data_IF_626339434245
#
_entry.id   IF_626339434245
#
_cell.length_a   1.000
_cell.length_b   1.000
_cell.length_c   1.000
_cell.angle_alpha   90.00
_cell.angle_beta   90.00
_cell.angle_gamma   90.00
#
_symmetry.space_group_name_H-M   'P 1'
#
loop_
_entity.id
_entity.type
_entity.pdbx_description
1 polymer ?
#
# COMPACT_ATOMS: atom_id res chain seq x y z
N UNK A 1 -64.22 -61.32 16.69
CA UNK A 1 -63.21 -61.41 15.38
C UNK A 1 -62.36 -60.30 15.57
N UNK A 2 -61.18 -60.26 15.82
CA UNK A 2 -60.07 -59.59 15.77
C UNK A 2 -59.59 -59.13 14.51
N UNK A 3 -59.50 -57.89 14.40
CA UNK A 3 -58.27 -57.41 13.02
C UNK A 3 -57.57 -56.63 13.71
N UNK A 4 -56.28 -57.78 13.32
CA UNK A 4 -55.03 -56.45 13.46
C UNK A 4 -54.66 -55.78 12.04
N UNK A 5 -54.27 -54.16 12.47
CA UNK A 5 -53.97 -53.27 11.93
C UNK A 5 -52.77 -54.29 11.10
N UNK A 6 -52.32 -53.82 9.68
CA UNK A 6 -51.22 -53.90 8.84
C UNK A 6 -49.88 -53.38 9.73
N UNK A 7 -48.48 -53.99 9.86
CA UNK A 7 -47.31 -53.58 9.95
C UNK A 7 -46.61 -52.66 9.20
N UNK A 8 -47.47 -52.53 8.02
CA UNK A 8 -46.77 -51.05 7.21
C UNK A 8 -47.04 -49.92 7.62
N UNK A 9 -47.73 -49.24 8.79
CA UNK A 9 -47.61 -47.74 9.26
C UNK A 9 -46.97 -47.84 10.08
N UNK A 10 -45.50 -49.04 10.80
CA UNK A 10 -44.39 -49.03 11.45
C UNK A 10 -43.13 -48.17 10.91
N UNK A 11 -42.90 -48.52 9.40
CA UNK A 11 -41.81 -48.46 9.02
C UNK A 11 -41.56 -47.08 8.18
N UNK A 12 -42.38 -45.98 8.15
CA UNK A 12 -42.82 -44.71 7.60
C UNK A 12 -42.04 -43.82 9.07
N UNK A 13 -42.19 -44.24 10.54
CA UNK A 13 -42.45 -43.30 11.36
C UNK A 13 -40.31 -43.29 11.64
N UNK A 14 -39.84 -44.20 10.82
CA UNK A 14 -38.35 -44.35 11.73
C UNK A 14 -37.00 -44.16 10.56
N UNK A 15 -37.44 -43.38 9.31
CA UNK A 15 -36.85 -42.53 8.24
C UNK A 15 -36.85 -41.17 8.16
N UNK A 16 -37.57 -40.91 9.14
CA UNK A 16 -37.54 -38.96 9.14
C UNK A 16 -36.91 -38.43 10.32
N UNK A 17 -35.67 -39.20 10.49
CA UNK A 17 -34.81 -38.85 11.37
C UNK A 17 -33.14 -38.62 10.47
N UNK A 18 -33.19 -37.23 10.67
CA UNK A 18 -31.75 -36.94 10.65
C UNK A 18 -30.75 -36.95 9.33
N UNK A 19 -31.70 -35.89 8.30
CA UNK A 19 -30.25 -35.36 7.58
C UNK A 19 -30.42 -33.80 8.00
N UNK A 20 -29.69 -33.72 9.30
CA UNK A 20 -29.29 -32.71 10.02
C UNK A 20 -28.09 -32.45 8.93
N UNK A 21 -28.15 -32.05 7.70
CA UNK A 21 -26.90 -31.30 7.18
C UNK A 21 -25.92 -30.42 8.06
N UNK A 22 -25.18 -31.28 8.58
CA UNK A 22 -23.48 -30.72 8.71
C UNK A 22 -23.05 -29.17 8.33
N UNK A 23 -23.90 -28.40 9.13
CA UNK A 23 -23.44 -26.77 8.34
C UNK A 23 -21.95 -27.10 8.56
N UNK A 24 -21.44 -26.74 7.23
CA UNK A 24 -19.83 -26.73 6.76
C UNK A 24 -19.90 -25.99 8.36
N UNK A 25 -18.75 -26.41 8.80
CA UNK A 25 -17.94 -25.97 9.95
C UNK A 25 -17.07 -24.64 9.07
N UNK A 26 -17.32 -23.41 9.82
CA UNK A 26 -16.92 -22.27 9.51
C UNK A 26 -15.94 -21.94 10.26
N UNK A 27 -14.74 -22.09 9.79
CA UNK A 27 -13.55 -22.08 10.53
C UNK A 27 -12.88 -20.58 10.44
N UNK A 28 -12.70 -19.55 11.98
CA UNK A 28 -12.18 -17.98 11.36
C UNK A 28 -10.78 -18.57 11.42
N UNK A 29 -10.12 -17.76 10.77
CA UNK A 29 -8.80 -17.97 10.68
C UNK A 29 -8.00 -16.72 10.97
N UNK A 30 -8.81 -15.40 11.84
CA UNK A 30 -7.81 -14.86 12.59
C UNK A 30 -8.47 -14.93 14.45
N UNK A 31 -7.87 -15.38 15.14
CA UNK A 31 -7.95 -15.31 16.39
C UNK A 31 -7.50 -14.35 17.34
N UNK A 32 -8.13 -13.98 18.49
CA UNK A 32 -7.92 -13.34 18.91
C UNK A 32 -8.11 -11.46 18.96
N UNK A 33 -7.01 -10.37 19.31
CA UNK A 33 -7.89 -9.01 19.07
C UNK A 33 -6.70 -8.57 18.20
N UNK A 34 -7.04 -8.37 16.77
CA UNK A 34 -5.89 -7.79 15.63
C UNK A 34 -5.78 -6.06 15.84
N UNK A 35 -6.37 -5.38 16.90
CA UNK A 35 -5.63 -3.95 16.95
C UNK A 35 -4.24 -3.58 17.00
N UNK A 36 -3.90 -3.11 15.96
CA UNK A 36 -2.32 -2.88 15.95
C UNK A 36 -1.95 -1.94 17.02
N UNK A 37 -0.31 -2.11 17.44
CA UNK A 37 0.53 -1.30 17.94
C UNK A 37 0.16 0.13 17.48
N UNK A 38 0.40 0.82 18.66
CA UNK A 38 1.03 2.39 18.06
C UNK A 38 2.75 1.96 17.87
N UNK A 39 2.91 2.80 17.15
CA UNK A 39 4.48 2.93 16.46
C UNK A 39 5.12 4.15 16.96
N UNK A 40 6.28 4.31 17.72
CA UNK A 40 7.04 5.38 18.50
C UNK A 40 7.62 6.78 17.71
N UNK A 41 7.64 5.91 16.09
CA UNK A 41 8.50 6.65 15.11
C UNK A 41 7.55 7.08 14.51
N UNK A 42 6.12 6.81 15.01
CA UNK A 42 5.59 7.24 13.94
C UNK A 42 5.11 8.82 13.83
N UNK A 43 4.64 9.74 12.70
CA UNK A 43 4.62 11.50 13.26
C UNK A 43 3.48 11.26 12.18
N UNK A 44 2.85 12.20 12.66
CA UNK A 44 1.01 12.47 12.02
C UNK A 44 1.17 13.96 10.76
N UNK A 45 0.95 13.12 9.52
CA UNK A 45 0.86 14.35 8.05
C UNK A 45 0.17 14.19 7.49
N UNK A 46 -0.24 15.08 6.40
CA UNK A 46 -0.63 14.61 5.22
C UNK A 46 -2.17 14.68 5.32
N UNK A 47 -3.21 13.50 4.69
CA UNK A 47 -4.55 12.77 4.91
C UNK A 47 -4.58 12.45 6.11
N UNK A 48 -3.34 11.98 7.15
CA UNK A 48 -4.03 11.32 8.73
C UNK A 48 -5.16 11.51 9.36
N UNK A 49 -5.42 12.94 9.56
CA UNK A 49 -6.27 13.42 10.62
C UNK A 49 -7.70 13.17 10.22
N UNK A 50 -7.83 13.27 9.06
CA UNK A 50 -9.20 13.21 8.03
C UNK A 50 -9.05 11.37 7.98
N UNK A 51 -8.11 10.62 7.87
CA UNK A 51 -8.47 9.16 7.96
C UNK A 51 -8.96 8.95 8.56
N UNK A 52 -7.99 9.51 10.16
CA UNK A 52 -8.23 9.08 11.48
C UNK A 52 -9.94 9.61 12.05
N UNK A 53 -9.96 10.77 11.18
CA UNK A 53 -11.53 10.70 11.70
C UNK A 53 -12.88 10.49 11.17
N UNK A 54 -12.41 9.30 9.84
CA UNK A 54 -13.20 8.36 9.13
C UNK A 54 -13.47 7.36 9.86
N UNK A 55 -11.96 6.74 10.38
CA UNK A 55 -11.82 5.26 11.71
C UNK A 55 -12.66 5.75 12.88
N UNK A 56 -12.22 6.49 13.47
CA UNK A 56 -13.15 7.13 14.31
C UNK A 56 -14.57 7.45 14.74
N UNK A 57 -15.33 7.93 13.36
CA UNK A 57 -16.49 7.53 13.03
C UNK A 57 -17.75 6.35 13.46
N UNK A 58 -16.75 5.70 12.89
CA UNK A 58 -17.55 4.11 12.68
C UNK A 58 -18.19 4.01 12.12
N UNK A 59 -18.59 5.15 10.94
CA UNK A 59 -19.59 4.86 9.92
C UNK A 59 -18.75 4.30 8.92
N UNK A 60 -19.51 3.59 7.69
CA UNK A 60 -19.21 3.15 6.78
C UNK A 60 -18.51 4.29 5.25
N UNK A 61 -18.03 4.32 5.35
CA UNK A 61 -17.62 5.58 4.69
C UNK A 61 -16.01 5.14 3.55
N UNK A 62 -16.01 4.23 2.94
CA UNK A 62 -15.14 3.98 2.13
C UNK A 62 -13.95 5.17 1.88
N UNK A 63 -12.66 4.47 1.43
CA UNK A 63 -10.99 5.59 1.38
C UNK A 63 -10.89 5.17 0.89
N UNK A 64 -9.92 5.58 -0.42
CA UNK A 64 -9.19 5.49 -1.29
C UNK A 64 -7.91 6.32 -1.68
N UNK A 65 -7.07 5.85 -1.33
CA UNK A 65 -5.69 6.48 -0.85
C UNK A 65 -4.63 6.03 -1.60
N UNK A 66 -4.20 7.19 -2.96
CA UNK A 66 -3.31 7.25 -3.73
C UNK A 66 -1.91 7.69 -3.40
N UNK A 67 -0.65 7.37 -4.13
CA UNK A 67 0.31 8.47 -4.37
C UNK A 67 1.39 7.33 -4.25
N UNK A 68 2.86 8.01 -4.12
CA UNK A 68 4.19 7.68 -4.70
C UNK A 68 4.60 6.29 -3.66
N UNK A 69 5.34 5.40 -3.82
CA UNK A 69 5.70 4.73 -2.82
C UNK A 69 6.25 5.11 -1.80
N UNK A 70 6.07 4.38 -0.46
CA UNK A 70 7.35 4.61 0.87
C UNK A 70 6.33 5.96 1.15
N UNK A 71 5.82 6.96 0.77
CA UNK A 71 5.23 7.86 1.31
C UNK A 71 4.32 8.01 2.73
N UNK A 72 3.81 6.64 3.35
CA UNK A 72 3.41 6.36 4.57
C UNK A 72 1.71 5.98 4.49
N UNK A 73 1.54 6.01 3.29
CA UNK A 73 0.03 5.61 3.31
C UNK A 73 -0.04 4.61 4.18
N UNK A 74 0.41 3.06 3.77
CA UNK A 74 -0.30 2.02 4.82
C UNK A 74 0.00 2.39 6.31
N UNK A 75 0.66 3.00 6.96
CA UNK A 75 1.56 3.18 7.72
C UNK A 75 0.40 4.29 8.73
N UNK A 76 -0.23 5.23 7.79
CA UNK A 76 -1.68 6.24 8.19
C UNK A 76 -2.45 5.52 8.45
N UNK A 77 -2.60 4.16 7.90
CA UNK A 77 -4.17 3.52 8.60
C UNK A 77 -4.22 3.12 9.31
N UNK A 78 -2.63 2.23 9.46
CA UNK A 78 -2.58 1.08 10.64
C UNK A 78 -2.51 2.00 11.92
N UNK A 79 -1.16 3.37 11.84
CA UNK A 79 -1.39 4.04 13.34
C UNK A 79 -3.63 4.92 13.81
N UNK A 80 -3.47 5.31 12.94
CA UNK A 80 -5.21 5.36 13.17
C UNK A 80 -6.01 4.56 13.51
N UNK A 81 -6.02 3.34 13.06
CA UNK A 81 -7.10 1.85 13.80
C UNK A 81 -5.96 1.91 14.90
N UNK A 82 -4.47 1.80 15.52
CA UNK A 82 -3.90 1.88 16.70
C UNK A 82 -4.56 3.40 17.68
N UNK A 83 -4.70 4.34 17.34
CA UNK A 83 -4.71 5.00 18.24
C UNK A 83 -6.43 4.81 18.28
N UNK A 84 -7.53 4.98 17.70
CA UNK A 84 -8.75 4.59 17.77
C UNK A 84 -8.82 3.19 18.35
N UNK A 85 -8.62 2.84 18.72
CA UNK A 85 -8.71 1.05 19.22
C UNK A 85 -9.76 0.02 17.97
N UNK A 86 -9.15 0.12 17.14
CA UNK A 86 -9.93 -0.47 16.09
C UNK A 86 -9.24 -1.63 15.14
N UNK A 87 -9.71 -2.44 15.09
CA UNK A 87 -9.37 -3.43 14.48
C UNK A 87 -9.15 -3.53 13.09
N UNK A 88 -7.80 -3.96 12.96
CA UNK A 88 -7.16 -4.23 11.39
C UNK A 88 -7.10 -5.04 10.62
N UNK A 89 -7.64 -5.09 9.70
CA UNK A 89 -7.35 -6.82 8.85
C UNK A 89 -6.93 -6.20 7.69
N UNK A 90 -5.37 -6.54 7.17
CA UNK A 90 -4.77 -5.89 5.68
C UNK A 90 -4.74 -7.20 5.03
N UNK A 91 -4.86 -6.95 3.72
CA UNK A 91 -4.77 -7.80 2.68
C UNK A 91 -3.85 -6.68 1.60
N UNK A 92 -2.92 -7.77 1.26
CA UNK A 92 -1.91 -7.38 -0.17
C UNK A 92 -2.57 -7.79 -1.03
N UNK A 93 -2.94 -7.00 -2.17
CA UNK A 93 -3.91 -7.15 -3.37
C UNK A 93 -2.24 -7.92 -4.23
N UNK A 94 -2.99 -8.11 -5.27
CA UNK A 94 -1.82 -9.27 -6.36
C UNK A 94 -2.42 -9.54 -7.40
N UNK A 95 -2.36 -9.49 -8.72
CA UNK A 95 -3.14 -9.81 -10.12
C UNK A 95 -3.56 -11.06 -9.72
N UNK A 96 -2.70 -12.30 -8.99
CA UNK A 96 -3.80 -13.29 -8.58
C UNK A 96 -4.74 -13.68 -7.34
N UNK A 97 -4.89 -12.54 -6.67
CA UNK A 97 -5.77 -12.61 -5.58
C UNK A 97 -7.20 -12.53 -6.56
N UNK A 98 -8.17 -13.53 -5.96
CA UNK A 98 -9.40 -14.06 -6.22
C UNK A 98 -10.24 -14.10 -4.83
N UNK A 99 -11.50 -14.54 -5.52
CA UNK A 99 -12.98 -14.53 -4.66
C UNK A 99 -12.73 -14.94 -3.62
N UNK A 100 -11.82 -16.50 -3.87
CA UNK A 100 -11.61 -17.65 -2.67
C UNK A 100 -10.42 -16.70 -1.71
N UNK A 101 -9.46 -15.98 -2.01
CA UNK A 101 -8.76 -15.36 -1.26
C UNK A 101 -9.36 -14.63 -0.34
N UNK A 102 -10.21 -13.72 -0.95
CA UNK A 102 -11.17 -12.34 -0.19
C UNK A 102 -12.05 -13.14 0.69
N UNK A 103 -12.70 -13.39 0.48
CA UNK A 103 -14.35 -13.95 0.55
C UNK A 103 -13.85 -15.49 1.74
N UNK A 104 -13.17 -16.05 1.10
CA UNK A 104 -13.07 -17.66 1.47
C UNK A 104 -12.83 -19.06 0.73
N UNK A 105 -12.57 -20.06 1.07
CA UNK A 105 -13.14 -21.10 0.10
C UNK A 105 -12.74 -22.57 1.10
N UNK A 106 -13.04 -23.41 0.54
CA UNK A 106 -12.79 -24.58 1.38
C UNK A 106 -11.39 -25.39 1.61
N UNK A 107 -10.85 -26.06 2.73
CA UNK A 107 -9.76 -26.13 3.06
C UNK A 107 -9.63 -27.68 3.81
N UNK A 108 -8.39 -28.56 3.30
CA UNK A 108 -8.97 -29.54 4.28
C UNK A 108 -8.15 -29.45 5.59
N UNK A 109 -8.60 -30.03 6.74
CA UNK A 109 -8.14 -29.72 7.50
C UNK A 109 -8.02 -30.99 8.70
N UNK A 110 -8.20 -31.76 9.40
CA UNK A 110 -8.21 -32.89 9.92
C UNK A 110 -8.64 -33.97 9.11
N UNK A 111 -8.21 -34.40 7.74
CA UNK A 111 -8.87 -35.33 7.10
C UNK A 111 -10.45 -34.55 6.48
N UNK A 112 -11.44 -33.63 7.13
CA UNK A 112 -12.60 -33.09 6.53
C UNK A 112 -12.05 -31.53 6.13
N UNK A 113 -13.26 -31.68 4.43
CA UNK A 113 -13.42 -30.46 4.04
C UNK A 113 -14.06 -29.56 5.06
N UNK A 114 -13.68 -28.23 5.30
CA UNK A 114 -14.24 -27.57 5.89
C UNK A 114 -13.87 -25.63 5.01
N UNK A 115 -15.32 -25.16 5.06
CA UNK A 115 -15.41 -23.59 4.82
C UNK A 115 -14.72 -23.00 5.75
N UNK A 116 -13.08 -22.18 4.92
CA UNK A 116 -12.34 -21.25 6.33
C UNK A 116 -13.20 -19.71 5.51
N UNK A 117 -13.67 -18.85 6.44
CA UNK A 117 -13.60 -17.39 6.10
C UNK A 117 -11.91 -17.02 5.49
N UNK A 118 -12.70 -15.77 4.54
CA UNK A 118 -11.51 -14.98 3.58
C UNK A 118 -11.36 -13.65 4.63
N UNK A 119 -9.81 -13.01 4.75
CA UNK A 119 -10.07 -11.36 5.41
C UNK A 119 -11.01 -10.38 5.35
N UNK A 120 -11.81 -10.44 3.99
CA UNK A 120 -12.93 -9.23 3.93
C UNK A 120 -14.19 -10.06 4.88
N UNK A 121 -14.54 -11.32 5.22
CA UNK A 121 -15.58 -11.79 5.63
C UNK A 121 -15.39 -11.69 6.85
N UNK A 122 -14.55 -11.84 7.39
CA UNK A 122 -13.68 -11.40 8.70
C UNK A 122 -14.07 -10.31 9.26
N UNK A 123 -13.45 -9.63 8.35
CA UNK A 123 -13.60 -7.76 8.66
C UNK A 123 -14.90 -7.67 8.98
N UNK A 124 -15.69 -7.83 7.84
CA UNK A 124 -17.24 -7.79 8.00
C UNK A 124 -18.04 -8.44 9.39
N UNK A 125 -17.71 -9.92 10.19
CA UNK A 125 -17.96 -10.45 10.91
C UNK A 125 -17.51 -9.40 11.94
N UNK A 126 -16.71 -8.53 12.43
CA UNK A 126 -16.02 -8.31 13.02
C UNK A 126 -15.96 -6.99 13.36
N UNK A 127 -16.63 -6.21 12.63
CA UNK A 127 -16.81 -4.94 12.28
C UNK A 127 -15.30 -4.09 12.53
N UNK A 128 -14.52 -4.84 11.58
CA UNK A 128 -13.22 -4.48 11.91
C UNK A 128 -13.01 -3.35 10.51
N UNK A 129 -11.49 -2.27 10.00
CA UNK A 129 -11.26 -1.52 9.28
C UNK A 129 -10.58 -2.77 8.44
N UNK A 130 -10.91 -2.91 7.42
CA UNK A 130 -10.30 -3.77 6.08
C UNK A 130 -9.43 -2.73 5.06
N UNK A 131 -8.12 -3.07 5.42
CA UNK A 131 -7.20 -2.24 4.51
C UNK A 131 -6.85 -3.05 2.94
N UNK A 132 -6.81 -2.87 2.39
CA UNK A 132 -6.61 -3.74 0.55
C UNK A 132 -5.25 -2.59 0.24
N UNK A 133 -4.32 -3.45 0.47
CA UNK A 133 -2.80 -2.68 0.22
C UNK A 133 -2.51 -3.01 -1.26
N UNK A 134 -1.98 -2.04 -2.34
CA UNK A 134 -1.68 -1.93 -3.45
C UNK A 134 -2.83 -2.54 -4.22
N UNK A 135 -3.75 -2.38 -3.93
CA UNK A 135 -4.93 -2.17 -4.92
C UNK A 135 -5.19 -1.97 -6.47
N UNK A 136 -4.58 -1.40 -6.92
CA UNK A 136 -3.60 -1.06 -8.17
C UNK A 136 -3.01 -2.50 -9.36
N UNK A 137 -2.41 -3.64 -8.49
CA UNK A 137 -2.07 -4.74 -8.99
C UNK A 137 -3.52 -5.29 -8.99
N UNK A 138 -4.50 -5.02 -9.25
CA UNK A 138 -5.94 -6.28 -8.80
C UNK A 138 -6.27 -6.39 -10.34
N UNK A 139 -6.82 -7.85 -10.51
CA UNK A 139 -7.28 -8.36 -12.15
C UNK A 139 -8.44 -7.87 -11.63
N UNK A 140 -9.46 -8.44 -12.66
CA UNK A 140 -10.84 -7.77 -12.45
C UNK A 140 -11.55 -8.72 -11.47
N UNK A 141 -10.90 -10.08 -10.97
CA UNK A 141 -11.65 -11.38 -10.03
C UNK A 141 -11.95 -9.88 -8.69
N UNK A 142 -11.12 -8.42 -8.58
CA UNK A 142 -11.73 -8.07 -7.17
C UNK A 142 -12.56 -7.17 -7.34
N UNK A 143 -13.60 -7.85 -8.44
CA UNK A 143 -14.98 -7.33 -8.41
C UNK A 143 -16.21 -7.87 -7.72
N UNK A 144 -15.87 -8.90 -6.75
CA UNK A 144 -16.45 -8.95 -5.66
C UNK A 144 -16.87 -8.25 -4.92
N UNK A 145 -16.16 -7.89 -4.33
CA UNK A 145 -16.09 -6.66 -3.79
C UNK A 145 -16.86 -5.65 -3.75
N UNK A 146 -17.87 -5.38 -4.93
CA UNK A 146 -18.42 -3.95 -5.38
C UNK A 146 -19.58 -4.14 -4.14
N UNK A 147 -20.05 -5.10 -4.02
CA UNK A 147 -21.65 -4.85 -2.98
C UNK A 147 -21.14 -4.75 -1.84
N UNK A 148 -19.91 -4.78 -1.24
CA UNK A 148 -19.41 -4.15 0.06
C UNK A 148 -18.66 -3.15 0.29
N UNK A 149 -18.14 -3.30 -1.15
CA UNK A 149 -18.40 -1.00 -1.52
C UNK A 149 -19.49 -0.47 -1.21
N UNK A 150 -20.12 -1.08 -1.38
CA UNK A 150 -21.51 -0.15 -1.37
C UNK A 150 -22.59 -0.16 0.09
N UNK A 151 -21.62 -1.01 1.48
CA UNK A 151 -22.29 -0.93 2.90
C UNK A 151 -23.26 -2.15 2.99
N UNK A 152 -22.93 -2.87 2.01
CA UNK A 152 -24.28 -4.17 1.95
C UNK A 152 -23.39 -5.14 2.28
N UNK A 153 -24.25 -6.13 2.24
CA UNK A 153 -23.94 -7.48 2.87
C UNK A 153 -23.50 -8.67 1.13
N UNK A 154 -22.61 -9.73 1.05
CA UNK A 154 -22.43 -9.96 0.65
C UNK A 154 -22.83 -12.07 0.56
N UNK A 155 -23.39 -12.15 -0.72
CA UNK A 155 -24.25 -13.56 -0.70
C UNK A 155 -23.02 -14.83 -1.09
N UNK A 156 -21.97 -15.22 -0.09
CA UNK A 156 -21.03 -16.24 -0.60
C UNK A 156 -22.13 -17.62 -0.87
N UNK A 157 -21.69 -17.91 -2.19
CA UNK A 157 -22.73 -19.05 -3.19
C UNK A 157 -21.89 -19.75 -2.34
N UNK A 158 -20.57 -20.43 -2.56
CA UNK A 158 -20.12 -21.90 -1.91
C UNK A 158 -20.48 -22.57 -0.44
N UNK A 159 -21.30 -21.37 0.14
CA UNK A 159 -21.65 -21.82 1.60
C UNK A 159 -23.46 -21.58 1.77
N UNK A 160 -23.97 -20.62 0.77
CA UNK A 160 -24.89 -20.11 0.79
C UNK A 160 -25.94 -19.29 2.06
N UNK A 161 -24.74 -18.51 2.32
CA UNK A 161 -24.71 -17.62 3.33
C UNK A 161 -24.63 -16.48 2.95
N UNK A 162 -25.47 -15.65 3.54
CA UNK A 162 -25.73 -13.91 3.57
C UNK A 162 -24.77 -13.44 4.46
N UNK A 163 -23.55 -12.69 4.18
CA UNK A 163 -22.74 -12.24 5.24
C UNK A 163 -23.50 -10.49 5.37
N UNK A 164 -23.84 -9.95 6.22
CA UNK A 164 -23.83 -8.80 6.50
C UNK A 164 -22.66 -8.15 7.32
N UNK A 165 -22.21 -6.72 7.24
CA UNK A 165 -20.91 -6.14 7.99
C UNK A 165 -22.11 -6.24 9.10
N UNK A 166 -20.93 -6.07 10.33
CA UNK A 166 -21.64 -5.70 11.56
C UNK A 166 -20.92 -4.05 12.19
N UNK A 167 -21.54 -3.40 12.73
CA UNK A 167 -21.17 -1.85 13.05
C UNK A 167 -19.73 -1.72 13.53
N UNK A 168 -19.41 -0.36 12.38
CA UNK A 168 -17.13 -0.11 12.48
C UNK A 168 -16.79 -0.73 11.65
N UNK A 169 -17.68 -1.78 10.51
CA UNK A 169 -16.77 -2.30 9.31
C UNK A 169 -16.37 -0.70 8.58
N UNK A 170 -15.28 -0.84 8.04
CA UNK A 170 -14.89 0.38 7.23
C UNK A 170 -13.95 -0.12 6.12
N UNK A 171 -13.77 -0.02 4.74
CA UNK A 171 -12.45 -0.34 3.66
C UNK A 171 -12.31 0.83 3.30
N UNK A 172 -11.01 0.50 3.07
CA UNK A 172 -9.55 1.66 3.07
C UNK A 172 -8.70 0.88 2.18
N UNK A 173 -8.70 1.69 0.92
CA UNK A 173 -7.61 1.18 0.03
C UNK A 173 -6.52 1.78 -0.59
N UNK A 174 -5.04 1.29 -0.59
CA UNK A 174 -4.12 2.25 -0.98
C UNK A 174 -3.47 1.92 -2.27
N UNK A 175 -3.01 2.66 -3.01
CA UNK A 175 -2.39 2.30 -4.42
C UNK A 175 -1.69 3.34 -4.92
N UNK A 176 -0.55 3.13 -5.53
CA UNK A 176 0.55 3.95 -6.20
C UNK A 176 0.11 4.78 -7.46
N UNK A 177 -0.78 4.18 -8.37
CA UNK A 177 -1.65 4.73 -9.57
C UNK A 177 -3.05 5.69 -8.19
N UNK A 178 -3.67 6.02 -9.32
CA UNK A 178 -5.28 6.51 -9.00
C UNK A 178 -5.92 5.60 -9.51
N UNK A 179 -5.69 4.46 -9.96
CA UNK A 179 -6.35 3.42 -10.65
C UNK A 179 -6.39 3.30 -12.42
N UNK A 180 -5.60 4.25 -12.69
CA UNK A 180 -5.50 4.42 -14.34
C UNK A 180 -4.31 3.44 -15.05
N UNK A 181 -3.76 2.78 -13.65
CA UNK A 181 -2.47 2.32 -14.82
C UNK A 181 -1.32 3.26 -14.61
N UNK A 182 -0.29 2.60 -14.95
CA UNK A 182 0.92 3.53 -15.25
C UNK A 182 1.51 3.74 -16.65
N UNK A 183 0.73 4.81 -17.18
CA UNK A 183 1.08 5.47 -18.55
C UNK A 183 2.74 5.50 -18.91
N UNK A 184 3.51 6.03 -17.90
CA UNK A 184 4.76 6.14 -18.20
C UNK A 184 5.64 5.08 -17.83
N UNK A 185 5.26 3.79 -17.51
CA UNK A 185 5.78 2.46 -17.23
C UNK A 185 6.27 2.45 -15.81
N UNK A 186 6.30 3.49 -14.95
CA UNK A 186 7.12 3.71 -13.51
C UNK A 186 6.28 2.89 -12.57
N UNK A 187 5.41 2.30 -12.93
CA UNK A 187 4.36 1.56 -11.80
C UNK A 187 4.09 0.22 -12.80
N UNK A 188 5.52 -0.52 -12.72
CA UNK A 188 5.49 -1.96 -13.65
C UNK A 188 4.63 -3.08 -12.80
N UNK A 189 3.29 -3.49 -13.07
CA UNK A 189 2.31 -4.66 -12.68
C UNK A 189 0.84 -4.10 -12.54
N UNK A 190 0.86 -2.66 -12.45
CA UNK A 190 -0.47 -2.01 -12.14
C UNK A 190 -1.53 -2.29 -13.36
N UNK A 191 -2.61 -2.19 -13.04
CA UNK A 191 -3.82 -2.45 -13.73
C UNK A 191 -4.70 -1.57 -13.72
N UNK A 192 -5.55 -0.77 -14.75
CA UNK A 192 -5.99 0.06 -14.70
C UNK A 192 -7.54 -0.82 -14.34
N UNK A 193 -7.87 -0.02 -13.21
CA UNK A 193 -9.16 -0.65 -12.00
C UNK A 193 -10.57 -0.12 -13.16
N UNK A 194 -11.35 -1.02 -13.09
CA UNK A 194 -12.93 -0.60 -13.48
C UNK A 194 -13.16 0.83 -12.56
N UNK A 195 -13.78 1.53 -13.78
CA UNK A 195 -14.39 2.65 -13.16
C UNK A 195 -15.84 2.68 -11.95
N UNK A 196 -16.44 1.56 -12.69
CA UNK A 196 -17.31 1.45 -11.82
C UNK A 196 -16.89 0.91 -10.21
N UNK A 197 -15.99 0.20 -9.81
CA UNK A 197 -15.35 -0.23 -8.39
C UNK A 197 -14.83 1.46 -8.15
N UNK A 198 -13.67 2.27 -8.80
CA UNK A 198 -13.65 3.00 -8.32
C UNK A 198 -14.90 4.34 -7.43
N UNK A 199 -15.47 4.70 -8.31
CA UNK A 199 -17.06 5.41 -8.03
C UNK A 199 -17.22 4.60 -6.79
N UNK A 200 -17.16 3.65 -5.78
CA UNK A 200 -17.71 3.02 -4.74
C UNK A 200 -16.64 3.43 -4.02
N UNK A 201 -15.65 4.58 -4.30
CA UNK A 201 -14.58 5.15 -2.92
C UNK A 201 -15.23 6.65 -2.70
N UNK A 202 -16.08 7.27 -2.14
CA UNK A 202 -17.15 8.17 -1.80
C UNK A 202 -15.55 9.33 -1.74
N UNK A 203 -14.51 9.07 -1.36
CA UNK A 203 -13.08 10.08 -0.89
C UNK A 203 -12.01 8.94 -1.80
N UNK A 204 -11.18 9.72 -2.22
CA UNK A 204 -9.72 10.29 -3.00
C UNK A 204 -9.17 10.86 -2.14
N UNK A 205 -7.97 10.42 -1.28
CA UNK A 205 -6.61 11.24 -0.38
C UNK A 205 -5.66 10.48 -1.67
N UNK A 206 -4.82 11.98 -2.41
CA UNK A 206 -3.71 11.84 -2.79
C UNK A 206 -2.87 12.52 -1.42
N UNK A 207 -1.93 11.47 -0.75
CA UNK A 207 -0.57 11.44 -0.06
C UNK A 207 0.80 11.56 -0.67
N UNK A 208 1.21 12.44 -0.57
CA UNK A 208 2.00 13.46 -0.53
C UNK A 208 3.52 13.32 0.18
N UNK A 209 4.67 13.38 -0.34
CA UNK A 209 5.91 12.91 1.02
C UNK A 209 5.63 13.62 2.25
N UNK A 210 6.38 13.69 3.05
CA UNK A 210 6.07 14.50 4.35
C UNK A 210 6.84 15.72 4.25
N UNK A 211 6.41 16.93 4.30
CA UNK A 211 7.30 18.25 4.39
C UNK A 211 8.69 17.96 5.10
N UNK A 212 10.06 17.98 4.98
CA UNK A 212 11.15 18.12 5.85
C UNK A 212 10.67 18.49 6.95
N UNK A 213 10.09 19.10 7.54
CA UNK A 213 10.28 19.26 8.89
C UNK A 213 9.91 17.73 9.99
N UNK A 214 8.59 17.63 8.81
CA UNK A 214 8.10 16.32 9.48
C UNK A 214 9.16 15.15 9.15
N UNK A 215 9.63 15.03 8.30
CA UNK A 215 10.25 14.09 8.01
C UNK A 215 11.87 13.96 8.65
N UNK A 216 12.35 14.90 8.86
CA UNK A 216 13.51 15.19 10.37
C UNK A 216 13.07 14.57 11.51
N UNK A 217 11.65 14.75 11.81
CA UNK A 217 10.82 14.49 13.06
C UNK A 217 11.12 12.41 12.90
N UNK A 218 10.37 12.02 12.04
CA UNK A 218 10.40 10.55 11.52
C UNK A 218 11.87 10.19 12.07
N UNK A 219 12.76 10.55 11.13
CA UNK A 219 14.29 10.05 11.13
C UNK A 219 14.77 10.28 12.73
N UNK A 220 14.57 11.50 13.36
CA UNK A 220 15.33 11.69 15.10
C UNK A 220 14.79 10.62 15.64
N UNK A 221 13.24 10.46 15.49
CA UNK A 221 12.51 9.09 16.16
C UNK A 221 12.99 7.95 16.01
N UNK A 222 13.74 7.59 14.90
CA UNK A 222 13.50 6.56 14.28
C UNK A 222 15.27 6.44 14.68
N UNK A 223 16.22 7.42 15.21
CA UNK A 223 17.67 7.13 15.10
C UNK A 223 17.32 7.45 16.83
N UNK A 224 16.63 7.33 17.59
CA UNK A 224 16.08 7.71 19.33
C UNK A 224 15.89 6.20 19.42
N UNK A 225 14.99 5.47 19.41
CA UNK A 225 14.81 4.49 19.20
C UNK A 225 15.94 3.00 19.00
N UNK A 226 17.12 3.84 18.04
CA UNK A 226 18.06 2.96 18.17
C UNK A 226 18.85 3.44 18.81
N UNK A 227 18.56 4.06 20.07
CA UNK A 227 19.59 4.45 21.03
C UNK A 227 20.88 5.52 20.20
N UNK A 228 20.60 6.07 19.35
CA UNK A 228 21.35 7.03 18.46
C UNK A 228 20.91 7.97 18.53
N UNK A 229 21.39 9.22 18.25
CA UNK A 229 21.40 10.77 17.66
C UNK A 229 22.32 11.07 16.91
N UNK A 230 21.84 11.85 15.75
CA UNK A 230 22.47 12.63 15.09
C UNK A 230 21.88 13.79 14.00
N UNK A 231 21.35 15.20 14.11
CA UNK A 231 20.75 16.17 13.74
C UNK A 231 21.07 16.23 12.57
N UNK A 232 22.51 16.52 12.67
CA UNK A 232 23.39 16.91 11.12
C UNK A 232 23.37 15.89 10.01
N UNK A 233 23.15 14.93 10.38
CA UNK A 233 22.82 13.59 9.52
C UNK A 233 21.55 14.01 8.77
N UNK A 234 20.57 13.82 9.65
CA UNK A 234 19.28 13.77 9.51
C UNK A 234 18.82 14.82 8.74
N UNK A 235 19.08 16.16 9.25
CA UNK A 235 19.47 17.40 8.08
C UNK A 235 19.92 17.69 6.76
N UNK A 236 21.12 16.58 6.60
CA UNK A 236 21.42 16.67 5.50
C UNK A 236 20.93 15.90 4.55
N UNK A 237 20.62 14.46 5.33
CA UNK A 237 19.88 13.09 4.69
C UNK A 237 18.19 13.80 4.21
N UNK A 238 17.46 14.80 4.62
CA UNK A 238 16.15 15.32 4.54
C UNK A 238 16.55 16.40 3.18
N UNK A 239 17.71 17.09 3.12
CA UNK A 239 17.85 18.20 2.15
C UNK A 239 18.25 17.03 0.32
N UNK A 240 19.29 16.24 1.28
CA UNK A 240 19.29 15.59 0.01
C UNK A 240 18.19 14.76 -0.82
N UNK A 241 17.38 14.45 0.21
CA UNK A 241 16.35 13.86 -0.32
C UNK A 241 14.81 14.79 -1.01
N UNK A 242 15.13 15.72 -0.42
CA UNK A 242 14.36 17.46 -1.16
C UNK A 242 14.78 17.21 -2.25
N UNK A 243 16.00 17.49 -2.47
CA UNK A 243 16.78 18.22 -4.07
C UNK A 243 16.27 17.04 -5.10
N UNK A 244 16.64 16.08 -4.57
CA UNK A 244 16.33 14.53 -5.84
C UNK A 244 14.26 14.53 -6.17
N UNK A 245 13.96 14.72 -4.69
CA UNK A 245 12.50 14.87 -5.47
C UNK A 245 12.19 15.59 -5.88
N UNK A 246 12.61 16.89 -5.87
CA UNK A 246 12.22 18.36 -7.05
C UNK A 246 13.16 18.11 -8.21
N UNK A 247 14.07 17.37 -8.33
CA UNK A 247 14.23 16.86 -9.67
C UNK A 247 13.39 15.85 -10.46
N UNK A 248 13.18 14.83 -10.24
CA UNK A 248 12.24 13.87 -9.71
C UNK A 248 11.17 14.80 -11.06
N UNK A 249 10.61 15.24 -10.17
CA UNK A 249 8.91 15.92 -10.52
C UNK A 249 9.05 16.79 -11.46
N UNK A 250 10.60 17.37 -11.41
CA UNK A 250 10.88 18.30 -12.80
C UNK A 250 11.34 17.62 -14.35
N UNK A 251 11.26 16.21 -13.86
CA UNK A 251 11.65 14.94 -15.15
C UNK A 251 12.89 15.11 -15.57
N UNK A 252 14.02 15.24 -13.93
CA UNK A 252 15.56 15.20 -14.56
C UNK A 252 16.54 13.88 -14.18
N UNK A 253 15.45 13.62 -13.30
CA UNK A 253 16.00 11.80 -12.73
C UNK A 253 14.95 11.54 -12.75
N UNK A 254 14.59 9.55 -13.34
CA UNK A 254 13.58 8.37 -12.95
C UNK A 254 13.46 7.79 -11.86
N UNK A 255 14.78 8.13 -10.94
CA UNK A 255 14.27 7.51 -9.38
C UNK A 255 14.26 8.44 -8.60
N UNK A 256 13.71 7.89 -7.15
CA UNK A 256 13.39 8.93 -6.13
C UNK A 256 13.78 8.36 -4.65
N UNK A 257 14.26 9.08 -4.04
CA UNK A 257 14.31 8.81 -2.16
C UNK A 257 13.11 8.68 -1.60
N UNK A 258 12.48 7.71 -1.46
CA UNK A 258 11.13 7.94 -0.26
C UNK A 258 11.80 8.00 1.07
N UNK A 259 10.96 8.21 1.80
CA UNK A 259 10.62 8.43 3.32
C UNK A 259 11.05 7.76 3.53
N UNK A 260 10.59 5.76 3.36
CA UNK A 260 10.90 4.74 3.50
C UNK A 260 12.47 4.42 3.60
N UNK A 261 13.47 4.88 2.60
CA UNK A 261 14.32 5.01 2.06
C UNK A 261 15.01 5.64 2.79
N UNK A 262 15.23 6.62 3.41
CA UNK A 262 15.28 7.91 4.66
C UNK A 262 15.65 6.82 5.82
N UNK A 263 14.22 6.38 6.06
CA UNK A 263 14.19 5.83 7.60
C UNK A 263 15.47 4.14 7.39
N UNK A 264 15.31 3.42 6.62
CA UNK A 264 16.00 2.54 5.90
C UNK A 264 18.00 3.01 6.22
N UNK A 265 17.91 4.26 5.97
CA UNK A 265 19.28 5.05 5.67
C UNK A 265 19.92 5.34 7.28
N UNK A 266 19.26 5.78 7.98
CA UNK A 266 19.20 6.24 9.28
C UNK A 266 19.17 4.61 9.99
N UNK A 267 18.49 3.96 9.69
CA UNK A 267 18.46 2.27 10.36
C UNK A 267 19.94 1.88 9.93
N UNK A 268 20.34 1.76 9.14
CA UNK A 268 21.37 1.28 8.51
C UNK A 268 22.72 1.82 9.32
N UNK A 269 22.61 2.98 8.92
CA UNK A 269 23.75 3.97 10.08
C UNK A 269 23.84 3.29 12.04
N UNK A 270 22.40 3.22 12.32
CA UNK A 270 22.47 3.16 13.43
C UNK A 270 23.26 1.70 13.37
N UNK A 271 23.26 0.85 12.30
CA UNK A 271 24.25 -0.87 12.68
C UNK A 271 25.28 -0.35 12.08
N UNK A 272 25.56 0.24 11.17
CA UNK A 272 27.06 0.07 10.73
C UNK A 272 27.80 1.36 11.13
N UNK A 273 27.44 2.31 11.77
CA UNK A 273 27.92 2.83 12.27
C UNK A 273 28.79 4.38 11.70
N UNK A 274 28.94 3.72 10.26
CA UNK A 274 29.35 5.06 9.13
C UNK A 274 28.18 5.11 7.95
N UNK A 275 28.23 6.42 8.33
CA UNK A 275 27.22 6.95 7.29
C UNK A 275 27.17 7.16 5.59
N UNK A 276 28.51 7.03 5.07
CA UNK A 276 28.34 6.92 3.51
C UNK A 276 27.99 5.41 3.11
N UNK A 277 28.35 4.25 3.83
CA UNK A 277 28.61 3.15 3.84
C UNK A 277 26.52 3.06 3.79
N UNK A 278 25.87 3.59 4.77
CA UNK A 278 24.31 3.46 5.23
C UNK A 278 23.55 4.05 4.23
N UNK A 279 24.20 5.24 3.10
CA UNK A 279 23.58 5.66 1.82
C UNK A 279 24.25 4.49 0.91
N UNK A 280 24.97 4.09 0.78
CA UNK A 280 25.40 3.36 -0.52
C UNK A 280 24.71 2.08 -0.42
N UNK A 281 24.50 1.01 0.86
CA UNK A 281 24.04 -0.19 0.86
C UNK A 281 22.58 0.02 0.38
N UNK A 282 22.04 1.25 0.69
CA UNK A 282 20.62 1.98 0.69
C UNK A 282 20.31 2.40 -1.08
N UNK A 283 20.95 2.50 -1.17
CA UNK A 283 21.12 3.11 -2.80
C UNK A 283 21.27 2.10 -3.98
N UNK A 284 22.03 0.91 -3.44
CA UNK A 284 22.80 -0.13 -4.24
C UNK A 284 21.28 -0.82 -5.09
N UNK A 285 20.67 -0.92 -4.91
CA UNK A 285 18.93 -1.21 -5.64
C UNK A 285 18.91 -0.48 -7.16
N UNK A 286 19.67 1.05 -6.86
CA UNK A 286 19.83 1.89 -8.25
C UNK A 286 20.73 1.11 -9.67
N UNK A 287 20.31 1.92 -10.79
CA UNK A 287 21.59 1.56 -11.40
C UNK A 287 23.26 2.71 -10.97
N UNK A 288 23.78 2.07 -11.78
CA UNK A 288 25.21 2.42 -11.20
C UNK A 288 25.16 3.73 -11.45
N UNK A 289 24.88 4.75 -12.75
CA UNK A 289 24.88 5.57 -12.77
C UNK A 289 23.93 6.87 -11.56
N UNK A 290 22.80 6.62 -11.87
CA UNK A 290 21.20 6.98 -11.03
C UNK A 290 22.49 6.89 -8.97
N UNK A 291 22.72 5.72 -8.78
CA UNK A 291 23.70 5.61 -7.48
C UNK A 291 24.85 6.34 -7.65
N UNK A 292 25.65 6.68 -8.59
CA UNK A 292 26.56 7.43 -8.51
C UNK A 292 26.27 8.93 -8.38
N UNK A 293 25.22 9.34 -9.01
CA UNK A 293 24.64 10.78 -8.97
C UNK A 293 24.12 11.10 -7.83
N UNK A 294 23.17 10.15 -7.06
CA UNK A 294 22.85 10.27 -5.76
C UNK A 294 23.66 10.79 -4.41
N UNK A 295 24.88 9.58 -4.73
CA UNK A 295 26.29 9.67 -3.90
C UNK A 295 26.93 10.79 -3.84
N UNK A 296 27.26 11.29 -4.91
CA UNK A 296 28.15 12.68 -5.41
C UNK A 296 27.07 13.70 -4.99
N UNK A 297 25.74 13.87 -5.36
CA UNK A 297 25.09 14.87 -4.20
C UNK A 297 24.22 15.00 -3.28
N UNK A 298 24.76 13.57 -2.69
CA UNK A 298 24.64 14.10 -1.24
C UNK A 298 26.58 14.33 -0.84
N UNK A 299 27.10 13.96 -1.14
CA UNK A 299 28.57 14.43 -1.27
C UNK A 299 28.72 15.97 -1.10
N UNK A 300 28.05 16.46 -2.29
CA UNK A 300 27.50 18.06 -2.43
C UNK A 300 26.90 18.46 -1.48
N UNK A 301 25.79 18.02 -0.54
CA UNK A 301 24.74 18.61 0.67
C UNK A 301 25.91 18.48 1.60
N UNK A 302 26.43 17.42 2.15
CA UNK A 302 27.73 17.08 3.41
C UNK A 302 28.58 18.15 3.27
N UNK A 303 29.08 18.86 2.34
CA UNK A 303 29.97 19.33 2.02
C UNK A 303 29.52 21.12 2.56
N UNK A 304 28.21 21.39 2.46
CA UNK A 304 27.53 22.39 2.96
C UNK A 304 27.10 23.48 1.88
N UNK A 305 27.29 22.59 0.36
CA UNK A 305 26.75 24.03 -0.61
C UNK A 305 24.58 23.96 -0.08
N UNK A 306 24.23 24.93 -0.88
CA UNK A 306 22.93 24.80 -0.28
C UNK A 306 21.99 24.43 -1.25
N UNK A 307 20.57 24.02 -1.04
CA UNK A 307 19.74 23.48 -1.96
C UNK A 307 19.77 24.27 -3.08
N UNK A 308 19.46 25.10 -2.98
CA UNK A 308 18.95 26.26 -4.13
C UNK A 308 20.35 26.24 -5.20
N UNK A 309 21.95 26.26 -4.84
CA UNK A 309 22.71 26.51 -5.21
C UNK A 309 22.90 25.28 -5.91
N UNK A 310 22.52 24.14 -5.64
CA UNK A 310 22.55 23.07 -6.28
C UNK A 310 21.93 22.75 -7.75
N UNK A 311 20.41 23.48 -7.31
CA UNK A 311 19.39 23.18 -8.18
C UNK A 311 19.70 24.16 -9.62
N UNK A 312 20.31 25.32 -9.10
CA UNK A 312 20.74 26.26 -9.87
C UNK A 312 21.68 25.07 -10.71
N UNK A 313 22.77 25.05 -10.29
CA UNK A 313 24.12 24.19 -11.18
C UNK A 313 23.37 23.20 -11.72
N UNK A 314 22.58 22.32 -11.45
CA UNK A 314 21.66 21.54 -12.18
C UNK A 314 21.24 21.55 -13.95
N UNK A 315 20.66 23.15 -13.30
CA UNK A 315 19.77 24.00 -14.23
C UNK A 315 20.36 24.38 -15.44
N UNK A 316 21.98 24.83 -15.23
CA UNK A 316 22.95 25.30 -15.87
C UNK A 316 23.55 24.47 -16.55
N UNK A 317 23.54 23.08 -16.11
CA UNK A 317 23.95 22.48 -16.68
C UNK A 317 23.34 21.42 -17.75
N UNK A 318 22.15 21.15 -17.42
CA UNK A 318 21.16 20.90 -18.48
C UNK A 318 21.17 21.71 -19.63
N UNK A 319 20.86 23.21 -19.24
CA UNK A 319 20.90 24.14 -20.39
C UNK A 319 22.27 24.16 -21.36
N UNK A 320 23.03 23.51 -20.92
CA UNK A 320 24.68 23.94 -21.64
C UNK A 320 24.70 22.61 -22.22
N UNK A 321 24.13 21.74 -21.66
CA UNK A 321 24.07 20.21 -22.69
C UNK A 321 23.14 20.40 -23.89
N UNK A 322 21.82 21.24 -23.31
CA UNK A 322 20.45 21.00 -25.21
C UNK A 322 21.23 21.88 -25.89
N UNK A 323 22.42 22.99 -25.57
CA UNK A 323 22.92 24.07 -26.20
C UNK A 323 24.09 23.28 -27.32
N UNK A 324 24.85 22.03 -26.66
CA UNK A 324 25.60 21.62 -27.28
C UNK A 324 25.39 20.56 -28.16
N UNK A 325 23.98 19.89 -28.19
CA UNK A 325 23.09 19.00 -29.13
C UNK A 325 22.83 19.81 -29.84
N UNK A 326 22.25 20.89 -29.79
CA UNK A 326 22.18 21.64 -31.22
C UNK A 326 22.70 22.45 -31.62
N UNK A 327 24.06 22.45 -31.33
CA UNK A 327 25.31 23.28 -32.60
C UNK A 327 25.87 21.54 -33.02
N UNK A 328 25.85 20.65 -32.54
CA UNK A 328 26.26 19.30 -33.37
C UNK A 328 24.89 18.99 -34.27
N UNK A 329 23.93 18.79 -34.32
CA UNK A 329 23.34 19.06 -35.15
C UNK A 329 22.78 19.87 -36.37
N UNK A 330 23.45 20.83 -36.50
CA UNK A 330 23.70 21.86 -37.06
C UNK A 330 24.82 22.04 -38.50
N UNK A 331 26.19 21.08 -37.95
CA UNK A 331 27.34 20.40 -38.51
C UNK A 331 27.13 19.64 -39.36
N UNK A 332 26.04 18.54 -39.21
CA UNK A 332 25.93 17.74 -39.81
C UNK A 332 24.96 17.92 -40.93
N UNK A 333 24.21 19.59 -41.91
CA UNK A 333 23.52 19.48 -42.09
C UNK A 333 24.35 20.23 -43.97
N UNK A 334 25.68 20.37 -43.52
CA UNK A 334 26.46 21.45 -44.47
C UNK A 334 27.26 20.94 -45.23
N UNK A 335 27.41 19.12 -45.45
CA UNK A 335 28.55 18.35 -45.56
C UNK A 335 27.78 17.26 -47.09
N UNK A 336 26.21 17.31 -47.08
CA UNK A 336 26.36 16.93 -48.90
C UNK A 336 25.47 17.49 -50.14
N UNK A 337 25.94 18.44 -49.87
CA UNK A 337 25.56 19.52 -51.42
C UNK A 337 26.46 19.49 -52.60
N UNK A 338 27.55 19.13 -52.26
CA UNK A 338 28.62 19.10 -53.36
C UNK A 338 28.93 17.95 -53.79
N UNK A 339 28.77 17.03 -54.44
CA UNK A 339 28.69 16.25 -55.84
C UNK A 339 27.57 15.97 -56.78
N UNK A 340 27.32 17.01 -57.94
CA UNK A 340 26.68 16.10 -59.42
C UNK A 340 27.86 17.11 -60.13
#
# INVERSE_FOLDING_TARGET
VSTSKPEAEKILDTKVNETKTEAAYVVSSLTGNIVPKKDPVFVSFGNYPDVKSIIKSGKFYPVFITGLSGNGKTMGVTQACAENKKELIRVNITIETDEDDLLGGYRLKDGQTVWQNGPVIEAMERGAVLLLDEIDLASNKIMCLQPILEGSGVFVKKINKYVKPKDGFNVIATANTKGQGSEDGKFIGTNILNEAFLERFPVTFEQKYPSVSIEKKILNNTLKVAGKSDVKFVDKLTTWADVIRKTYFDGGVDEIISTRRLVHIVQAFAIFGNKMKAIEVCTNRFDDDTKNSFVELYTKVDSGVSADQIMEQQKEAELNSQVNDNDSESDSEEDDLDTI
#
